data_IF_320835056777
#
_entry.id   IF_320835056777
#
_cell.length_a   1.000
_cell.length_b   1.000
_cell.length_c   1.000
_cell.angle_alpha   90.00
_cell.angle_beta   90.00
_cell.angle_gamma   90.00
#
_symmetry.space_group_name_H-M   'P 1'
#
loop_
_entity.id
_entity.type
_entity.pdbx_description
1 polymer ?
#
# COMPACT_ATOMS: atom_id res chain seq x y z
N UNK A 1 -26.35 -67.44 -9.89
CA UNK A 1 -25.25 -66.56 -10.29
C UNK A 1 -24.67 -65.77 -9.63
N UNK A 2 -23.42 -65.84 -9.53
CA UNK A 2 -22.64 -64.25 -9.19
C UNK A 2 -22.81 -62.80 -9.71
N UNK A 3 -23.02 -61.65 -9.08
CA UNK A 3 -21.96 -60.58 -9.52
C UNK A 3 -21.75 -59.56 -8.15
N UNK A 4 -20.89 -59.82 -7.46
CA UNK A 4 -20.43 -58.48 -6.32
C UNK A 4 -19.58 -57.32 -6.91
N UNK A 5 -20.25 -56.42 -6.97
CA UNK A 5 -19.13 -55.66 -7.73
C UNK A 5 -19.73 -54.06 -6.27
N UNK A 6 -18.42 -54.00 -5.73
CA UNK A 6 -18.09 -52.89 -5.04
C UNK A 6 -17.53 -51.54 -5.49
N UNK A 7 -18.16 -50.53 -4.96
CA UNK A 7 -18.16 -49.62 -5.70
C UNK A 7 -17.35 -48.59 -4.30
N UNK A 8 -16.21 -47.72 -4.40
CA UNK A 8 -15.74 -47.41 -3.59
C UNK A 8 -15.92 -45.72 -3.04
N UNK A 9 -16.23 -45.61 -1.89
CA UNK A 9 -16.45 -44.46 -0.97
C UNK A 9 -15.48 -43.28 -1.62
N UNK A 10 -15.74 -42.40 -2.23
CA UNK A 10 -15.06 -41.17 -2.48
C UNK A 10 -15.23 -40.52 -1.16
N UNK A 11 -14.15 -40.21 -0.32
CA UNK A 11 -13.97 -38.83 0.35
C UNK A 11 -13.27 -38.16 -0.13
N UNK A 12 -14.35 -36.88 -0.22
CA UNK A 12 -13.56 -36.00 -0.59
C UNK A 12 -12.28 -35.42 0.38
N UNK A 13 -11.75 -35.36 0.57
CA UNK A 13 -10.45 -34.66 1.39
C UNK A 13 -11.03 -32.85 0.18
N UNK A 14 -11.63 -31.67 1.49
CA UNK A 14 -11.31 -30.61 0.87
C UNK A 14 -10.03 -30.36 1.61
N UNK A 15 -9.07 -30.22 1.15
CA UNK A 15 -7.71 -29.55 1.54
C UNK A 15 -7.97 -27.92 1.60
N UNK A 16 -8.42 -27.66 2.90
CA UNK A 16 -8.25 -26.05 2.62
C UNK A 16 -6.74 -25.43 2.78
N UNK A 17 -5.98 -25.80 1.72
CA UNK A 17 -4.84 -25.01 1.20
C UNK A 17 -5.14 -23.37 1.01
N UNK A 18 -5.53 -22.90 1.83
CA UNK A 18 -5.08 -21.42 1.39
C UNK A 18 -3.27 -20.88 1.59
N UNK A 19 -3.37 -20.73 0.54
CA UNK A 19 -1.83 -21.07 0.56
C UNK A 19 -1.57 -19.49 0.81
N UNK A 20 -0.60 -18.93 1.71
CA UNK A 20 0.18 -17.78 1.80
C UNK A 20 1.50 -18.21 1.06
N UNK A 21 1.70 -17.87 -0.31
CA UNK A 21 2.66 -17.41 -0.90
C UNK A 21 2.27 -16.50 -0.79
N UNK A 22 3.23 -15.83 -0.27
CA UNK A 22 4.81 -15.23 -0.41
C UNK A 22 4.69 -15.19 -2.11
N UNK A 23 4.64 -14.30 -2.55
CA UNK A 23 4.24 -13.55 -3.82
C UNK A 23 6.37 -12.76 -3.59
N UNK A 24 6.98 -14.07 -3.56
CA UNK A 24 8.49 -14.10 -4.00
C UNK A 24 8.55 -13.93 -5.30
N UNK A 25 7.96 -13.72 -7.05
CA UNK A 25 8.07 -14.53 -8.22
C UNK A 25 7.41 -15.29 -8.85
N UNK A 26 7.08 -14.76 -9.54
CA UNK A 26 7.07 -15.23 -10.98
C UNK A 26 5.62 -14.74 -11.73
N UNK A 27 6.12 -13.94 -12.79
CA UNK A 27 5.48 -13.43 -13.80
C UNK A 27 3.75 -14.00 -14.20
N UNK A 28 2.61 -13.08 -13.58
CA UNK A 28 1.60 -13.69 -13.67
C UNK A 28 0.59 -12.95 -13.06
N UNK A 29 1.23 -11.05 -13.61
CA UNK A 29 0.08 -9.97 -12.88
C UNK A 29 -1.20 -9.60 -12.95
N UNK A 30 -1.69 -9.92 -11.74
CA UNK A 30 -3.14 -8.93 -11.09
C UNK A 30 -2.47 -8.28 -10.73
N UNK A 31 -3.35 -7.34 -10.14
CA UNK A 31 -3.42 -5.67 -9.70
C UNK A 31 -2.93 -5.70 -8.67
N UNK A 32 -2.68 -6.57 -7.61
CA UNK A 32 -1.56 -6.79 -6.59
C UNK A 32 -0.23 -6.95 -7.13
N UNK A 33 0.42 -7.97 -7.95
CA UNK A 33 1.50 -7.75 -8.48
C UNK A 33 2.17 -6.44 -8.60
N UNK A 34 1.70 -5.79 -9.64
CA UNK A 34 2.15 -4.06 -10.15
C UNK A 34 2.51 -3.15 -9.20
N UNK A 35 1.35 -3.30 -7.65
CA UNK A 35 1.46 -2.93 -6.85
C UNK A 35 2.72 -3.09 -5.83
N UNK A 36 2.47 -4.25 -5.52
CA UNK A 36 3.99 -4.66 -4.56
C UNK A 36 5.20 -4.30 -5.62
N UNK A 37 5.36 -4.80 -6.50
CA UNK A 37 6.55 -4.84 -7.39
C UNK A 37 6.81 -3.03 -7.68
N UNK A 38 5.81 -2.11 -7.62
CA UNK A 38 5.83 -0.46 -7.51
C UNK A 38 6.37 0.01 -5.66
N UNK A 39 5.93 -0.66 -5.14
CA UNK A 39 6.59 -0.43 -3.67
C UNK A 39 7.69 -0.73 -3.36
N UNK A 40 8.09 -1.82 -4.07
CA UNK A 40 9.68 -1.84 -4.16
C UNK A 40 10.67 -1.98 -4.53
N UNK A 41 10.12 -0.75 -5.82
CA UNK A 41 11.15 0.03 -6.46
C UNK A 41 11.51 1.48 -5.59
N UNK A 42 10.22 1.67 -5.54
CA UNK A 42 10.14 3.09 -4.56
C UNK A 42 11.00 2.92 -3.18
N UNK A 43 10.53 1.96 -2.47
CA UNK A 43 10.96 1.48 -0.87
C UNK A 43 12.86 1.58 -1.17
N UNK A 44 13.28 0.97 -2.07
CA UNK A 44 14.56 0.83 -2.75
C UNK A 44 15.50 2.56 -3.10
N UNK A 45 14.05 2.85 -4.26
CA UNK A 45 14.40 4.76 -4.54
C UNK A 45 15.14 5.37 -3.14
N UNK A 46 14.08 4.91 -2.20
CA UNK A 46 13.77 6.34 -0.89
C UNK A 46 14.27 5.54 0.10
N UNK A 47 15.66 4.30 -0.17
CA UNK A 47 16.25 3.80 1.58
C UNK A 47 17.49 4.80 1.18
N UNK A 48 17.94 5.46 0.35
CA UNK A 48 18.56 6.77 0.88
C UNK A 48 18.40 8.33 -0.02
N UNK A 49 16.88 8.81 1.27
CA UNK A 49 16.82 9.53 0.46
C UNK A 49 17.58 10.89 0.36
N UNK A 50 17.47 12.09 -0.69
CA UNK A 50 18.01 13.26 -0.87
C UNK A 50 17.71 14.48 -0.16
N UNK A 51 17.56 14.40 1.07
CA UNK A 51 16.48 15.28 1.89
C UNK A 51 17.31 16.63 1.47
N UNK A 52 18.06 17.40 1.12
CA UNK A 52 18.36 18.49 0.46
C UNK A 52 18.07 18.87 -0.67
N UNK A 53 17.35 18.29 -1.33
CA UNK A 53 16.51 18.43 -2.12
C UNK A 53 15.22 19.23 -1.81
N UNK A 54 15.03 20.70 -2.53
CA UNK A 54 13.90 21.21 -2.22
C UNK A 54 12.10 20.79 -2.66
N UNK A 55 12.48 19.89 -3.30
CA UNK A 55 11.39 19.03 -4.30
C UNK A 55 11.08 17.72 -4.03
N UNK A 56 12.18 17.27 -3.19
CA UNK A 56 11.56 15.99 -2.14
C UNK A 56 10.04 15.43 -1.72
N UNK A 57 9.38 16.74 -1.47
CA UNK A 57 8.26 16.35 -1.08
C UNK A 57 7.34 16.16 -2.25
N UNK A 58 7.75 17.23 -3.16
CA UNK A 58 6.79 17.21 -4.23
C UNK A 58 6.96 15.63 -5.10
N UNK A 59 7.78 15.23 -5.27
CA UNK A 59 8.48 13.87 -5.54
C UNK A 59 7.92 12.63 -4.84
N UNK A 60 7.81 12.87 -3.44
CA UNK A 60 7.39 11.50 -2.95
C UNK A 60 5.68 11.84 -3.26
N UNK A 61 5.19 13.16 -3.00
CA UNK A 61 3.38 12.79 -3.61
C UNK A 61 3.07 12.43 -4.35
N UNK A 62 4.17 13.05 -5.51
CA UNK A 62 3.80 12.09 -7.03
C UNK A 62 4.17 10.73 -6.93
N UNK A 63 5.13 10.01 -6.43
CA UNK A 63 5.11 8.57 -5.92
C UNK A 63 4.43 7.92 -5.17
N UNK A 64 3.63 7.86 -4.48
CA UNK A 64 2.25 7.81 -4.30
C UNK A 64 1.07 7.98 -4.47
N UNK A 65 0.94 9.05 -5.20
CA UNK A 65 -0.04 9.23 -6.58
C UNK A 65 -0.06 8.36 -7.78
N UNK A 66 1.43 7.84 -8.07
CA UNK A 66 1.44 6.31 -8.66
C UNK A 66 1.01 4.82 -8.30
N UNK A 67 1.19 5.53 -6.91
CA UNK A 67 1.28 3.98 -5.95
C UNK A 67 -0.19 3.26 -5.82
N UNK A 68 -0.74 4.47 -5.75
CA UNK A 68 -2.78 4.76 -5.57
C UNK A 68 -3.35 4.29 -6.83
N UNK A 69 -2.50 4.81 -8.01
CA UNK A 69 -3.10 4.11 -9.20
C UNK A 69 -3.09 2.55 -9.75
N UNK A 70 -2.30 1.99 -9.09
CA UNK A 70 -1.31 0.74 -9.13
C UNK A 70 -2.76 0.27 -7.81
N UNK A 71 -2.79 0.72 -6.82
CA UNK A 71 -3.35 -0.15 -5.60
C UNK A 71 -4.96 -0.78 -5.67
N UNK A 72 -5.16 -1.57 -4.92
CA UNK A 72 -6.28 -1.96 -4.78
C UNK A 72 -7.71 -0.83 -4.26
N UNK A 73 -8.33 -1.33 -5.08
CA UNK A 73 -10.21 -0.19 -4.58
C UNK A 73 -9.87 -0.10 -3.29
N UNK A 74 -9.59 -0.67 -2.28
CA UNK A 74 -10.10 -0.98 -0.74
C UNK A 74 -8.86 0.36 -0.39
N UNK A 75 -7.57 0.11 -0.75
CA UNK A 75 -6.60 0.72 -0.12
C UNK A 75 -6.30 2.25 -0.62
N UNK A 76 -6.53 2.04 -2.06
CA UNK A 76 -6.43 3.29 -3.25
C UNK A 76 -6.75 4.52 -2.37
N UNK A 77 -8.04 4.73 -1.95
CA UNK A 77 -8.51 6.17 -1.17
C UNK A 77 -7.14 6.53 -0.11
N UNK A 78 -6.84 5.48 0.53
CA UNK A 78 -5.80 5.82 1.93
C UNK A 78 -4.18 6.03 0.69
N UNK A 79 -3.96 5.77 0.10
CA UNK A 79 -3.17 6.27 -0.95
C UNK A 79 -2.72 7.35 -1.61
N UNK A 80 -4.07 8.11 -1.61
CA UNK A 80 -4.74 8.98 -2.01
C UNK A 80 -4.47 10.06 -1.38
N UNK A 81 -5.06 10.00 -0.11
CA UNK A 81 -5.10 10.39 1.18
C UNK A 81 -3.32 10.94 1.24
N UNK A 82 -2.54 10.23 1.47
CA UNK A 82 -1.08 10.01 1.63
C UNK A 82 -0.78 11.31 0.45
N UNK A 83 -0.71 11.35 -0.77
CA UNK A 83 -0.10 11.75 -1.73
C UNK A 83 -0.52 13.73 -1.03
N UNK A 84 -2.26 13.64 -1.71
CA UNK A 84 -2.53 14.73 -0.55
C UNK A 84 -2.18 15.29 -0.32
N UNK A 85 -1.91 14.58 1.33
CA UNK A 85 -1.32 15.32 2.53
C UNK A 85 0.47 15.43 2.13
N UNK A 86 1.13 15.03 1.51
CA UNK A 86 2.43 15.30 1.48
C UNK A 86 2.73 16.53 0.09
N UNK A 87 1.66 16.44 -0.87
CA UNK A 87 1.22 18.40 -1.62
C UNK A 87 0.97 18.95 -0.24
N UNK A 88 0.13 18.92 0.57
CA UNK A 88 -0.38 19.85 1.50
C UNK A 88 1.11 20.46 2.14
N UNK A 89 1.66 19.24 2.48
CA UNK A 89 2.65 19.73 3.61
C UNK A 89 4.02 20.64 2.66
N UNK A 90 4.18 20.29 1.51
CA UNK A 90 5.73 20.96 0.45
C UNK A 90 4.54 22.27 0.40
N UNK A 91 3.52 22.85 0.02
CA UNK A 91 3.15 23.98 0.14
C UNK A 91 3.44 24.53 1.26
N UNK A 92 2.98 24.19 2.66
CA UNK A 92 3.42 24.73 3.98
C UNK A 92 4.48 25.25 4.40
N UNK A 93 4.73 26.64 4.72
CA UNK A 93 5.81 27.23 4.81
C UNK A 93 6.10 27.18 6.65
N UNK A 94 6.93 25.77 6.84
CA UNK A 94 6.98 25.63 8.52
C UNK A 94 7.99 26.74 8.91
N UNK A 95 8.78 27.18 8.58
CA UNK A 95 9.21 28.55 9.09
C UNK A 95 8.61 29.47 10.18
N UNK A 96 7.37 29.85 8.70
CA UNK A 96 6.40 30.74 9.10
C UNK A 96 4.93 30.57 9.83
N UNK A 97 4.87 29.21 9.83
CA UNK A 97 3.66 28.38 11.10
C UNK A 97 3.17 29.26 11.34
N UNK A 98 1.82 29.95 11.57
CA UNK A 98 0.95 30.88 12.19
C UNK A 98 -0.33 29.73 12.62
N UNK A 99 -0.02 29.48 13.92
CA UNK A 99 -0.89 28.69 14.74
C UNK A 99 -2.56 29.25 15.11
N UNK A 100 -2.41 30.81 14.61
CA UNK A 100 -3.94 30.93 14.33
C UNK A 100 -4.40 31.05 13.33
N UNK A 101 -3.88 30.68 12.45
CA UNK A 101 -4.21 30.47 11.08
C UNK A 101 -5.04 29.48 10.76
N UNK A 102 -6.49 29.16 10.11
CA UNK A 102 -7.10 28.36 9.97
C UNK A 102 -6.55 27.36 9.35
N UNK A 103 -5.84 27.93 7.89
CA UNK A 103 -5.26 26.88 7.17
C UNK A 103 -4.19 26.10 8.14
N UNK A 104 -3.42 26.65 8.80
CA UNK A 104 -2.15 25.79 9.90
C UNK A 104 -3.33 24.92 10.78
N UNK A 105 -4.40 25.05 11.18
CA UNK A 105 -5.36 24.27 11.83
C UNK A 105 -6.08 23.18 11.08
N UNK A 106 -6.40 23.25 9.85
CA UNK A 106 -6.92 22.12 8.49
C UNK A 106 -5.47 21.28 8.03
N UNK A 107 -4.51 21.95 8.34
CA UNK A 107 -2.87 21.08 7.77
C UNK A 107 -2.85 20.22 8.91
N UNK A 108 -3.03 20.66 10.05
CA UNK A 108 -3.00 19.30 11.39
C UNK A 108 -4.13 18.54 11.69
N UNK A 109 -5.29 18.85 11.12
CA UNK A 109 -6.26 18.00 10.97
C UNK A 109 -6.10 16.94 10.07
N UNK A 110 -5.10 17.28 8.73
CA UNK A 110 -5.12 16.02 7.61
C UNK A 110 -3.98 15.37 7.86
N UNK A 111 -3.22 15.73 8.89
CA UNK A 111 -2.04 15.30 9.54
C UNK A 111 -2.68 13.64 10.20
N UNK A 112 -3.68 13.96 11.27
CA UNK A 112 -4.20 12.82 12.04
C UNK A 112 -5.23 11.96 10.93
N UNK A 113 -5.65 12.69 10.11
CA UNK A 113 -6.58 11.85 9.03
C UNK A 113 -5.23 10.48 8.41
N UNK A 114 -4.29 11.51 7.88
CA UNK A 114 -2.90 10.82 7.61
C UNK A 114 -2.32 9.54 8.08
N UNK A 115 -2.57 10.04 9.75
CA UNK A 115 -1.77 8.83 10.31
C UNK A 115 -2.47 7.85 9.84
N UNK A 116 -4.29 7.76 10.49
CA UNK A 116 -4.99 6.45 10.31
C UNK A 116 -5.12 6.41 8.92
N UNK A 117 -4.87 6.68 7.55
CA UNK A 117 -4.28 6.01 6.28
C UNK A 117 -3.11 5.48 6.14
N UNK A 118 -1.97 6.13 6.37
CA UNK A 118 -0.61 4.95 6.92
C UNK A 118 -1.08 4.37 7.70
N UNK A 119 -1.80 4.06 8.64
CA UNK A 119 -1.60 2.67 9.48
C UNK A 119 -2.31 1.68 8.83
N UNK A 120 -3.38 2.29 7.76
CA UNK A 120 -3.98 0.88 7.30
C UNK A 120 -3.30 0.36 6.06
N UNK A 121 -2.83 1.43 5.40
CA UNK A 121 -1.79 1.59 4.27
C UNK A 121 -0.44 0.25 4.68
N UNK A 122 0.48 0.75 5.65
CA UNK A 122 1.18 -0.30 6.30
C UNK A 122 0.92 -2.31 6.38
N UNK A 123 -0.73 -1.67 7.41
CA UNK A 123 -1.12 -3.34 7.61
C UNK A 123 -1.39 -4.34 6.29
N UNK A 124 -1.79 -3.05 5.00
CA UNK A 124 -2.35 -3.89 3.98
C UNK A 124 -1.11 -4.27 3.07
N UNK A 125 -0.05 -3.32 3.24
CA UNK A 125 1.45 -3.86 2.53
C UNK A 125 1.71 -5.24 2.82
N UNK A 126 1.77 -5.03 4.75
CA UNK A 126 2.18 -6.44 5.37
C UNK A 126 1.43 -7.27 5.14
N UNK A 127 -0.10 -7.23 5.10
CA UNK A 127 -1.31 -8.27 4.29
C UNK A 127 -0.96 -9.05 2.66
N UNK A 128 -0.58 -8.40 2.29
CA UNK A 128 -0.94 -8.40 1.09
C UNK A 128 0.71 -8.60 -0.08
N UNK A 129 1.60 -7.83 0.12
CA UNK A 129 3.03 -7.67 -0.04
C UNK A 129 3.83 -8.68 0.82
N UNK A 130 3.92 -8.57 2.17
CA UNK A 130 4.93 -9.16 2.66
C UNK A 130 5.98 -8.08 3.87
N UNK A 131 6.95 -8.74 4.23
CA UNK A 131 7.85 -7.75 4.36
C UNK A 131 8.45 -7.07 3.26
N UNK A 132 8.62 -5.71 3.04
CA UNK A 132 9.53 -5.45 1.94
C UNK A 132 10.63 -5.06 2.54
N UNK A 133 11.69 -5.99 2.58
CA UNK A 133 12.74 -5.62 3.46
C UNK A 133 13.91 -5.93 3.19
#
# INVERSE_FOLDING_TARGET
>A
MTRKTRFAALTAAVALATSLAACGGDDNGGSAGNYCDLLEEIGNAYANPDFEDPNALDDIASQMQRVADAAPDDIKADWEALADGFGDIADVDFENLDLEDPAAMDALQGLEELGGASDRVGDHIESECGDLS
#
